data_IF_600346910150
#
_entry.id   IF_600346910150
#
_cell.length_a   1.000
_cell.length_b   1.000
_cell.length_c   1.000
_cell.angle_alpha   90.00
_cell.angle_beta   90.00
_cell.angle_gamma   90.00
#
_symmetry.space_group_name_H-M   'P 1'
#
loop_
_entity.id
_entity.type
_entity.pdbx_description
1 polymer ?
#
# COMPACT_ATOMS: atom_id res chain seq x y z
N UNK A 1 -6.85 34.02 0.33
CA UNK A 1 -6.75 33.74 -0.73
C UNK A 1 -6.92 32.24 -1.17
N UNK A 2 -8.49 31.96 -1.42
CA UNK A 2 -8.41 30.35 -1.00
C UNK A 2 -8.09 30.43 -2.86
N UNK A 3 -7.10 28.82 -2.46
CA UNK A 3 -6.31 28.60 -3.55
C UNK A 3 -6.86 28.08 -4.53
N UNK A 4 -6.93 27.66 -5.80
CA UNK A 4 -7.79 27.32 -6.67
C UNK A 4 -7.62 25.69 -6.62
N UNK A 5 -6.27 25.27 -6.34
CA UNK A 5 -6.18 23.82 -5.77
C UNK A 5 -6.76 23.36 -4.11
N UNK A 6 -6.98 23.81 -3.45
CA UNK A 6 -7.55 23.71 -1.91
C UNK A 6 -9.25 23.38 -2.38
N UNK A 7 -10.07 24.34 -3.61
CA UNK A 7 -11.19 23.80 -3.70
C UNK A 7 -11.65 22.74 -4.15
N UNK A 8 -10.66 21.94 -5.38
CA UNK A 8 -10.51 21.27 -6.09
C UNK A 8 -10.50 19.96 -5.00
N UNK A 9 -9.47 20.12 -3.88
CA UNK A 9 -8.65 19.42 -3.31
C UNK A 9 -10.73 19.05 -1.89
N UNK A 10 -10.81 20.08 -1.54
CA UNK A 10 -12.06 20.10 -0.60
C UNK A 10 -13.48 19.31 -1.66
N UNK A 11 -13.77 19.08 -2.67
CA UNK A 11 -14.56 18.95 -3.81
C UNK A 11 -14.72 17.24 -3.61
N UNK A 12 -13.05 16.73 -3.40
CA UNK A 12 -12.55 15.33 -4.11
C UNK A 12 -12.88 14.66 -2.57
N UNK A 13 -12.30 14.89 -1.49
CA UNK A 13 -12.51 15.03 0.10
C UNK A 13 -14.34 14.65 0.29
N UNK A 14 -14.64 15.54 -0.18
CA UNK A 14 -16.28 15.47 0.05
C UNK A 14 -16.70 14.45 -0.69
N UNK A 15 -16.62 14.22 -1.62
CA UNK A 15 -17.37 13.18 -2.72
C UNK A 15 -16.54 11.76 -1.97
N UNK A 16 -15.33 12.11 -1.85
CA UNK A 16 -14.93 10.45 -1.05
C UNK A 16 -15.55 10.35 0.70
N UNK A 17 -16.17 11.01 1.31
CA UNK A 17 -16.53 11.41 2.35
C UNK A 17 -17.94 9.65 2.62
N UNK A 18 -18.80 9.45 1.11
CA UNK A 18 -19.66 9.12 0.58
C UNK A 18 -19.76 7.07 1.10
N UNK A 19 -20.08 6.11 1.63
CA UNK A 19 -19.49 4.79 0.88
C UNK A 19 -19.90 4.55 -0.13
N UNK A 20 -21.24 5.02 -1.04
CA UNK A 20 -22.19 4.52 -1.78
C UNK A 20 -20.96 5.40 -2.90
N UNK A 21 -20.66 6.22 -2.94
CA UNK A 21 -19.67 7.18 -3.84
C UNK A 21 -18.19 6.58 -3.67
N UNK A 22 -17.65 5.95 -2.72
CA UNK A 22 -16.40 5.16 -2.87
C UNK A 22 -16.88 3.84 -3.86
N UNK A 23 -17.85 3.07 -3.20
CA UNK A 23 -18.15 1.75 -3.96
C UNK A 23 -18.18 2.10 -5.63
N UNK A 24 -19.30 3.29 -5.81
CA UNK A 24 -19.29 3.77 -7.29
C UNK A 24 -18.14 3.71 -8.12
N UNK A 25 -16.96 4.71 -7.40
CA UNK A 25 -15.38 4.53 -8.13
C UNK A 25 -14.58 3.13 -7.90
N UNK A 26 -15.02 2.33 -6.86
CA UNK A 26 -14.28 1.03 -6.92
C UNK A 26 -14.63 0.34 -8.10
N UNK A 27 -15.63 0.53 -8.61
CA UNK A 27 -16.62 -0.69 -9.34
C UNK A 27 -15.67 -0.02 -11.14
N UNK A 28 -15.64 1.00 -11.09
CA UNK A 28 -15.14 2.07 -12.09
C UNK A 28 -13.38 1.81 -12.40
N UNK A 29 -12.70 0.94 -11.24
CA UNK A 29 -11.48 1.34 -11.06
C UNK A 29 -10.11 -0.13 -12.15
N UNK A 30 -11.33 -0.78 -12.47
CA UNK A 30 -11.35 -2.30 -13.22
C UNK A 30 -10.60 -1.09 -14.77
N UNK A 31 -10.54 0.09 -15.09
CA UNK A 31 -9.92 0.64 -16.17
C UNK A 31 -11.16 0.22 -17.19
N UNK A 32 -12.21 0.34 -16.92
CA UNK A 32 -12.86 -0.42 -18.52
C UNK A 32 -14.07 0.79 -17.67
N UNK A 33 -15.02 1.57 -18.92
CA UNK A 33 -16.23 2.07 -18.89
C UNK A 33 -17.22 1.93 -18.18
N UNK A 34 -18.17 1.98 -17.58
CA UNK A 34 -19.24 1.10 -17.37
C UNK A 34 -20.78 1.97 -17.60
N UNK A 35 -21.82 1.39 -17.39
CA UNK A 35 -23.16 2.18 -17.92
C UNK A 35 -23.48 2.51 -16.69
N UNK A 36 -24.46 3.61 -16.64
CA UNK A 36 -25.22 4.02 -15.32
C UNK A 36 -25.98 2.64 -14.56
N UNK A 37 -26.54 2.15 -15.25
CA UNK A 37 -27.24 0.83 -15.19
C UNK A 37 -26.47 -0.36 -14.68
N UNK A 38 -25.40 -0.53 -14.79
CA UNK A 38 -24.12 -1.43 -14.53
C UNK A 38 -23.53 -0.97 -12.92
N UNK A 39 -23.64 -0.12 -13.49
CA UNK A 39 -23.16 0.58 -11.58
C UNK A 39 -24.32 0.49 -10.68
N UNK A 40 -25.96 1.02 -11.44
CA UNK A 40 -26.52 0.85 -10.01
C UNK A 40 -27.07 -0.69 -9.79
N UNK A 41 -27.00 -1.57 -10.96
CA UNK A 41 -27.30 -2.86 -10.29
C UNK A 41 -26.92 -3.54 -9.31
N UNK A 42 -26.11 -3.64 -8.74
CA UNK A 42 -25.76 -3.96 -7.47
C UNK A 42 -25.98 -3.44 -6.15
N UNK A 43 -26.17 -1.81 -6.64
CA UNK A 43 -26.65 -1.18 -5.06
C UNK A 43 -27.98 -1.26 -4.47
N UNK A 44 -28.23 -1.37 -3.51
CA UNK A 44 -29.44 -1.42 -3.13
C UNK A 44 -30.35 0.12 -2.87
N UNK A 45 -29.90 0.92 -3.89
CA UNK A 45 -31.24 2.24 -4.03
C UNK A 45 -31.39 2.59 -5.35
N UNK A 46 -32.49 3.26 -5.60
CA UNK A 46 -33.13 3.74 -7.01
C UNK A 46 -31.89 4.30 -7.93
N UNK A 47 -31.98 4.41 -8.88
CA UNK A 47 -31.33 4.96 -10.27
C UNK A 47 -31.37 6.40 -10.08
N UNK A 48 -32.21 7.22 -9.62
CA UNK A 48 -32.21 8.51 -9.29
C UNK A 48 -31.11 8.84 -8.36
N UNK A 49 -31.40 8.12 -7.35
CA UNK A 49 -30.36 8.25 -5.95
C UNK A 49 -28.51 7.95 -6.84
N UNK A 50 -28.12 7.14 -7.74
CA UNK A 50 -27.41 6.51 -8.14
C UNK A 50 -27.12 8.46 -8.64
N UNK A 51 -27.56 8.40 -9.93
CA UNK A 51 -27.53 9.56 -10.49
C UNK A 51 -27.03 10.72 -9.55
N UNK A 52 -27.65 10.67 -8.55
CA UNK A 52 -26.97 12.05 -7.60
C UNK A 52 -25.87 11.92 -7.05
N UNK A 53 -25.64 10.56 -6.61
CA UNK A 53 -24.47 10.37 -6.62
C UNK A 53 -23.11 10.49 -7.61
N UNK A 54 -23.11 10.08 -9.01
CA UNK A 54 -22.53 10.62 -9.68
C UNK A 54 -22.37 11.83 -10.39
N UNK A 55 -23.30 12.49 -9.92
CA UNK A 55 -23.51 13.95 -10.23
C UNK A 55 -22.29 14.50 -9.08
N UNK A 56 -22.46 14.19 -8.19
CA UNK A 56 -21.00 14.73 -6.83
C UNK A 56 -20.07 14.33 -7.73
N UNK A 57 -19.70 12.91 -8.15
CA UNK A 57 -18.57 12.58 -8.40
C UNK A 57 -17.95 13.21 -9.52
N UNK A 58 -18.88 13.44 -10.43
CA UNK A 58 -18.64 14.35 -11.76
C UNK A 58 -18.17 15.64 -11.74
N UNK A 59 -18.70 16.59 -10.60
CA UNK A 59 -18.80 17.66 -10.06
C UNK A 59 -17.28 18.09 -9.56
N UNK A 60 -16.87 16.85 -8.86
CA UNK A 60 -15.36 17.03 -8.06
C UNK A 60 -14.52 16.36 -9.13
N UNK A 61 -14.52 15.96 -10.34
CA UNK A 61 -13.82 16.24 -11.63
C UNK A 61 -13.45 14.16 -11.58
N UNK A 62 -13.78 13.82 -10.67
CA UNK A 62 -13.30 11.99 -10.26
C UNK A 62 -13.85 10.98 -11.37
N UNK A 63 -15.00 11.69 -12.21
CA UNK A 63 -15.20 10.28 -13.21
C UNK A 63 -15.73 11.94 -14.46
N UNK A 64 -15.93 11.25 -15.52
CA UNK A 64 -16.25 11.70 -16.84
C UNK A 64 -17.26 10.78 -16.77
N UNK A 65 -18.23 11.29 -17.54
CA UNK A 65 -19.61 10.94 -18.12
C UNK A 65 -19.64 11.28 -19.53
N UNK A 66 -19.89 10.55 -20.52
CA UNK A 66 -19.86 10.10 -21.79
C UNK A 66 -21.33 9.51 -21.99
N UNK A 67 -22.38 10.37 -22.80
CA UNK A 67 -23.70 10.14 -23.69
C UNK A 67 -23.49 9.65 -24.74
N UNK A 68 -23.55 8.48 -25.26
CA UNK A 68 -23.51 7.87 -26.45
C UNK A 68 -25.00 6.85 -26.74
N UNK A 69 -26.35 7.98 -27.63
CA UNK A 69 -27.67 7.77 -27.93
C UNK A 69 -28.06 7.41 -26.21
N UNK A 70 -28.60 6.87 -25.88
CA UNK A 70 -29.85 6.75 -24.64
C UNK A 70 -28.48 6.07 -23.47
N UNK A 71 -27.74 5.79 -23.46
CA UNK A 71 -26.60 4.97 -22.49
C UNK A 71 -25.43 6.03 -22.06
N UNK A 72 -25.28 6.54 -21.27
CA UNK A 72 -24.40 7.32 -20.19
C UNK A 72 -23.44 6.64 -20.20
N UNK A 73 -22.06 6.28 -20.43
CA UNK A 73 -20.80 5.74 -19.28
C UNK A 73 -20.19 6.43 -18.71
N UNK A 74 -19.71 6.08 -17.98
CA UNK A 74 -18.94 6.54 -16.83
C UNK A 74 -17.46 6.15 -16.56
N UNK A 75 -16.58 6.94 -16.65
CA UNK A 75 -14.77 6.50 -16.87
C UNK A 75 -14.81 6.96 -15.66
N UNK A 76 -13.58 6.76 -14.54
CA UNK A 76 -12.64 6.93 -13.83
C UNK A 76 -11.73 8.34 -14.45
N UNK A 77 -11.75 9.58 -13.39
CA UNK A 77 -10.28 10.36 -14.22
C UNK A 77 -9.47 10.66 -12.62
N UNK A 78 -7.91 10.07 -13.04
CA UNK A 78 -6.84 10.00 -12.03
C UNK A 78 -6.87 11.11 -11.51
N UNK A 79 -6.44 12.40 -11.87
CA UNK A 79 -6.36 13.37 -11.39
C UNK A 79 -6.73 14.16 -10.07
N UNK A 80 -7.56 14.19 -10.00
CA UNK A 80 -8.31 14.31 -8.53
C UNK A 80 -7.81 13.44 -7.56
N UNK A 81 -8.06 12.37 -7.81
CA UNK A 81 -7.40 11.66 -7.15
C UNK A 81 -5.78 11.53 -6.53
N UNK A 82 -5.00 11.43 -7.60
CA UNK A 82 -3.32 12.09 -7.67
C UNK A 82 -3.32 12.93 -6.62
N UNK A 83 -3.77 14.49 -7.20
CA UNK A 83 -3.71 15.56 -6.13
C UNK A 83 -4.23 15.03 -4.58
N UNK A 84 -5.31 14.45 -4.35
CA UNK A 84 -5.42 13.99 -2.75
C UNK A 84 -4.47 13.04 -2.23
N UNK A 85 -3.61 11.88 -3.10
CA UNK A 85 -2.56 11.14 -2.78
C UNK A 85 -1.36 12.16 -2.63
N UNK A 86 -1.13 12.85 -3.39
CA UNK A 86 -0.11 13.87 -3.27
C UNK A 86 -0.14 14.54 -2.01
N UNK A 87 -0.95 15.55 -1.77
CA UNK A 87 -1.19 16.12 0.02
C UNK A 87 -1.08 15.60 0.89
N UNK A 88 -1.85 14.14 0.89
CA UNK A 88 -1.44 13.29 1.83
C UNK A 88 -0.05 12.84 2.27
N UNK A 89 0.85 12.42 1.14
CA UNK A 89 1.78 11.97 1.18
C UNK A 89 2.81 12.82 1.80
N UNK A 90 2.60 14.17 1.88
CA UNK A 90 3.31 15.06 2.39
C UNK A 90 3.48 15.15 4.33
N UNK A 91 1.95 14.90 4.51
CA UNK A 91 1.42 13.96 5.73
C UNK A 91 2.06 12.91 6.34
N UNK A 92 1.63 11.74 5.98
CA UNK A 92 2.95 10.73 5.65
C UNK A 92 4.32 10.75 5.77
N UNK A 93 5.24 11.57 5.04
CA UNK A 93 6.79 11.74 5.21
C UNK A 93 7.05 12.83 6.42
N UNK A 94 6.12 13.85 7.06
CA UNK A 94 6.17 14.47 8.05
C UNK A 94 5.88 13.30 9.65
N UNK A 95 5.01 12.45 9.08
CA UNK A 95 4.80 11.19 10.50
C UNK A 95 5.87 10.40 10.30
N UNK A 96 6.29 9.87 9.03
CA UNK A 96 7.15 9.28 8.88
C UNK A 96 8.87 9.47 9.84
N UNK A 97 9.19 10.28 9.63
CA UNK A 97 10.46 10.90 10.11
C UNK A 97 9.88 11.33 11.75
N UNK A 98 8.81 11.45 12.03
CA UNK A 98 8.92 11.32 13.67
C UNK A 98 8.60 10.34 14.37
N UNK A 99 8.03 9.22 13.59
CA UNK A 99 8.59 8.11 14.28
C UNK A 99 9.96 7.29 14.38
N UNK A 100 10.74 7.57 13.16
CA UNK A 100 12.34 7.32 13.37
C UNK A 100 12.61 8.33 13.96
N UNK A 101 12.18 9.10 14.61
CA UNK A 101 13.18 9.80 15.64
C UNK A 101 12.72 8.89 17.30
N UNK A 102 11.44 8.99 17.44
CA UNK A 102 10.92 7.94 18.25
C UNK A 102 11.33 7.15 18.30
N UNK A 103 11.68 5.85 17.63
CA UNK A 103 12.05 4.66 17.09
C UNK A 103 13.48 4.98 17.73
N UNK A 104 14.55 5.62 17.11
CA UNK A 104 16.00 5.90 18.08
C UNK A 104 15.72 6.15 19.21
N UNK A 105 15.02 7.39 19.58
CA UNK A 105 15.21 7.42 20.67
C UNK A 105 14.78 6.60 21.68
N UNK A 106 13.74 5.50 21.44
CA UNK A 106 13.72 4.20 22.28
C UNK A 106 14.79 2.97 22.76
N UNK A 107 15.29 2.71 21.10
CA UNK A 107 16.71 2.33 21.30
C UNK A 107 17.77 2.83 21.90
N UNK A 108 18.05 3.89 21.60
CA UNK A 108 19.22 4.50 22.64
C UNK A 108 18.84 4.49 24.62
N UNK A 109 17.34 4.31 24.71
CA UNK A 109 16.95 3.98 26.27
C UNK A 109 17.22 2.42 26.36
N UNK A 110 16.80 1.81 25.19
CA UNK A 110 16.77 0.20 25.66
C UNK A 110 17.98 -0.80 25.25
N UNK A 111 19.30 0.38 25.46
CA UNK A 111 21.03 0.27 25.30
C UNK A 111 21.43 0.26 26.92
N UNK A 112 21.32 -0.77 27.70
CA UNK A 112 22.10 -1.12 29.00
C UNK A 112 23.78 -0.41 28.63
N UNK A 113 23.28 0.71 29.53
CA UNK A 113 25.17 1.30 29.67
C UNK A 113 26.06 0.32 30.44
N UNK A 114 26.85 -0.12 29.52
CA UNK A 114 27.91 -0.73 29.75
C UNK A 114 28.27 -2.37 30.10
N UNK A 115 28.45 -3.28 28.71
CA UNK A 115 29.82 -3.89 29.32
C UNK A 115 31.54 -3.62 28.93
N UNK A 116 31.11 -2.74 29.75
CA UNK A 116 32.59 -3.15 30.47
C UNK A 116 33.89 -3.98 29.89
N UNK A 117 34.42 -3.75 28.97
CA UNK A 117 35.16 -5.15 28.58
C UNK A 117 36.26 -5.37 29.91
N UNK A 118 36.06 -6.50 30.40
CA UNK A 118 37.50 -6.93 31.49
C UNK A 118 38.38 -6.99 30.56
N UNK A 119 39.73 -6.69 30.83
CA UNK A 119 41.16 -7.27 30.05
C UNK A 119 40.92 -8.46 30.00
N UNK A 120 41.73 -8.93 29.26
CA UNK A 120 41.73 -10.29 28.47
C UNK A 120 43.05 -10.89 29.51
N UNK A 121 42.94 -11.63 30.26
CA UNK A 121 44.01 -12.40 30.87
C UNK A 121 44.18 -13.19 30.14
N UNK A 122 45.73 -13.26 29.49
CA UNK A 122 46.09 -14.42 28.75
C UNK A 122 46.57 -15.38 29.71
N UNK A 123 45.86 -16.84 29.68
CA UNK A 123 46.26 -17.75 30.00
C UNK A 123 47.39 -18.98 29.33
N UNK A 124 47.70 -19.63 29.33
CA UNK A 124 48.81 -20.52 28.52
C UNK A 124 48.56 -22.15 28.34
N UNK A 125 48.74 -22.40 26.92
CA UNK A 125 49.21 -23.48 25.91
C UNK A 125 48.83 -24.74 26.70
N UNK A 126 47.64 -25.82 26.53
CA UNK A 126 48.27 -27.05 26.36
C UNK A 126 47.87 -27.28 25.07
N UNK A 127 48.98 -28.22 24.47
CA UNK A 127 48.54 -29.02 23.04
C UNK A 127 48.64 -30.45 23.15
N UNK A 128 47.73 -30.81 22.68
CA UNK A 128 47.66 -32.08 22.70
C UNK A 128 47.35 -32.64 21.10
N UNK A 129 47.95 -32.97 20.57
CA UNK A 129 47.92 -33.47 19.19
C UNK A 129 47.39 -35.07 18.92
N UNK A 130 46.42 -35.25 18.58
CA UNK A 130 46.12 -36.28 18.17
C UNK A 130 45.45 -36.73 16.72
N UNK A 131 46.31 -37.45 16.06
CA UNK A 131 45.87 -37.74 14.78
C UNK A 131 44.53 -38.42 13.97
N UNK A 132 44.72 -38.40 12.57
CA UNK A 132 44.40 -38.71 11.54
C UNK A 132 43.89 -40.02 11.50
N UNK A 133 42.96 -40.11 11.14
CA UNK A 133 41.96 -41.64 10.75
C UNK A 133 41.60 -41.39 9.25
N UNK A 134 42.15 -41.84 8.10
CA UNK A 134 41.17 -42.54 7.23
C UNK A 134 41.08 -43.43 7.27
N UNK A 135 39.50 -43.71 6.24
CA UNK A 135 39.09 -45.01 6.26
C UNK A 135 37.15 -44.85 5.04
N UNK A 136 37.94 -44.27 3.77
CA UNK A 136 37.38 -45.37 2.63
C UNK A 136 36.06 -45.88 2.54
N UNK A 137 35.96 -45.91 1.38
CA UNK A 137 34.10 -45.92 0.46
C UNK A 137 34.45 -47.55 0.48
N UNK A 138 33.46 -48.22 0.11
CA UNK A 138 33.11 -48.88 -0.60
C UNK A 138 31.80 -48.35 -1.82
N UNK A 139 32.10 -48.86 -2.96
CA UNK A 139 31.44 -48.66 -4.07
C UNK A 139 29.91 -49.98 -4.23
N UNK A 140 29.07 -49.10 -5.14
CA UNK A 140 27.78 -50.29 -6.06
C UNK A 140 27.10 -51.24 -5.30
N UNK A 141 25.91 -51.48 -6.16
CA UNK A 141 26.33 -51.68 -7.76
C UNK A 141 24.71 -51.22 -7.90
N UNK A 142 25.04 -51.22 -9.58
CA UNK A 142 23.87 -50.57 -10.39
C UNK A 142 22.73 -51.71 -10.65
N UNK A 143 21.10 -51.62 -10.32
CA UNK A 143 20.17 -52.28 -11.01
C UNK A 143 19.79 -52.10 -13.04
N UNK A 144 19.98 -53.72 -13.56
CA UNK A 144 19.59 -54.05 -15.06
C UNK A 144 18.40 -53.70 -15.32
N UNK A 145 17.87 -53.23 -16.59
CA UNK A 145 16.66 -53.20 -17.19
C UNK A 145 15.78 -54.83 -16.60
N UNK A 146 14.33 -54.88 -16.99
CA UNK A 146 13.81 -54.85 -18.08
C UNK A 146 12.65 -54.26 -17.81
#
# INVERSE_FOLDING_TARGET
>A
MVNYQDATLDRTFAALADPTRRALLARLNSGESASVSELARPLPISLPAVMKHLDVLSDAGLIRRTKTGRIVACELTPEPMENAMNWLNRYLRFWSEQLDRLAAFVERESCPPNQKSLPNQASPSNVVSVRRRKKSTPRGPTPKRS
#
